data_IF_786376263908
#
_entry.id   IF_786376263908
#
_cell.length_a   1.000
_cell.length_b   1.000
_cell.length_c   1.000
_cell.angle_alpha   90.00
_cell.angle_beta   90.00
_cell.angle_gamma   90.00
#
_symmetry.space_group_name_H-M   'P 1'
#
loop_
_entity.id
_entity.type
_entity.pdbx_description
1 polymer ?
#
# COMPACT_ATOMS: atom_id res chain seq x y z
N UNK A 1 -6.52 -29.95 -58.74
CA UNK A 1 -5.23 -29.90 -57.67
C UNK A 1 -4.71 -28.70 -57.20
N UNK A 2 -5.69 -28.29 -55.86
CA UNK A 2 -5.63 -26.81 -55.56
C UNK A 2 -6.23 -26.82 -53.79
N UNK A 3 -5.17 -26.67 -53.19
CA UNK A 3 -4.84 -26.97 -51.91
C UNK A 3 -6.11 -26.26 -50.84
N UNK A 4 -6.65 -27.32 -50.01
CA UNK A 4 -7.55 -26.85 -48.67
C UNK A 4 -6.60 -26.19 -48.21
N UNK A 5 -7.24 -24.96 -47.39
CA UNK A 5 -6.24 -24.17 -46.56
C UNK A 5 -6.27 -24.82 -45.45
N UNK A 6 -4.74 -25.01 -44.58
CA UNK A 6 -4.70 -25.43 -43.04
C UNK A 6 -5.53 -25.33 -41.90
N UNK A 7 -5.53 -26.03 -41.83
CA UNK A 7 -6.40 -25.40 -40.12
C UNK A 7 -5.32 -24.57 -39.37
N UNK A 8 -5.79 -23.87 -38.68
CA UNK A 8 -4.85 -22.95 -37.75
C UNK A 8 -5.25 -23.26 -36.10
N UNK A 9 -4.36 -24.20 -36.16
CA UNK A 9 -4.28 -24.38 -34.53
C UNK A 9 -3.98 -23.16 -33.92
N UNK A 10 -5.27 -22.89 -33.04
CA UNK A 10 -5.16 -22.08 -32.11
C UNK A 10 -4.62 -22.72 -30.42
N UNK A 11 -3.61 -21.20 -30.01
CA UNK A 11 -2.57 -21.97 -29.02
C UNK A 11 -3.27 -22.22 -27.91
N UNK A 12 -3.19 -22.96 -27.33
CA UNK A 12 -3.59 -24.14 -25.89
C UNK A 12 -3.63 -22.86 -24.92
N UNK A 13 -5.09 -21.99 -24.80
CA UNK A 13 -4.91 -20.69 -23.79
C UNK A 13 -5.15 -21.27 -22.47
N UNK A 14 -3.84 -21.08 -21.73
CA UNK A 14 -3.55 -22.03 -20.61
C UNK A 14 -5.23 -21.35 -19.27
N UNK A 15 -6.05 -22.25 -19.21
CA UNK A 15 -6.95 -22.18 -18.50
C UNK A 15 -6.57 -22.13 -16.78
N UNK A 16 -5.18 -21.97 -16.37
CA UNK A 16 -5.05 -21.44 -15.12
C UNK A 16 -3.83 -21.23 -15.05
N UNK A 17 -3.65 -20.52 -14.01
CA UNK A 17 -2.13 -20.08 -13.52
C UNK A 17 -1.67 -19.68 -11.88
N UNK A 18 -0.27 -19.86 -11.50
CA UNK A 18 0.18 -19.96 -10.15
C UNK A 18 0.18 -18.68 -10.06
N UNK A 19 0.24 -17.86 -9.00
CA UNK A 19 0.83 -16.87 -8.31
C UNK A 19 0.41 -16.82 -6.70
N UNK A 20 1.91 -16.01 -6.37
CA UNK A 20 1.85 -15.46 -5.32
C UNK A 20 0.54 -14.34 -5.49
N UNK A 21 0.15 -14.55 -3.91
CA UNK A 21 -1.07 -13.22 -3.94
C UNK A 21 -1.24 -12.40 -2.35
N UNK A 22 -1.31 -11.42 -2.05
CA UNK A 22 -1.77 -10.59 -0.93
C UNK A 22 -3.33 -10.22 -0.99
N UNK A 23 -4.41 -10.73 0.30
CA UNK A 23 -5.04 -10.27 -0.11
C UNK A 23 -5.50 -9.00 0.68
N UNK A 24 -6.04 -7.78 0.03
CA UNK A 24 -5.87 -6.61 0.57
C UNK A 24 -7.24 -6.35 1.00
N UNK A 25 -8.63 -7.02 0.21
CA UNK A 25 -10.22 -7.34 0.24
C UNK A 25 -10.49 -7.92 0.70
N UNK A 26 -11.52 -8.08 1.42
CA UNK A 26 -12.29 -9.15 0.85
C UNK A 26 -13.86 -9.28 1.43
N UNK A 27 -14.90 -9.28 0.26
CA UNK A 27 -16.30 -9.01 0.73
C UNK A 27 -17.44 -10.54 0.49
N UNK A 28 -18.53 -10.46 0.97
CA UNK A 28 -19.18 -11.60 0.63
C UNK A 28 -20.22 -11.36 -0.52
N UNK A 29 -19.93 -12.66 -1.06
CA UNK A 29 -20.16 -12.92 -2.60
C UNK A 29 -21.89 -13.95 -2.56
N UNK A 30 -22.50 -13.69 -2.83
CA UNK A 30 -23.87 -14.63 -2.69
C UNK A 30 -23.57 -15.08 -1.21
N UNK A 31 -24.49 -16.57 -1.56
CA UNK A 31 -24.13 -17.27 -0.27
C UNK A 31 -22.93 -17.83 0.38
N UNK A 32 -22.62 -18.71 -0.28
CA UNK A 32 -21.23 -19.70 -0.01
C UNK A 32 -20.06 -18.68 -0.22
N UNK A 33 -19.62 -17.90 -1.34
CA UNK A 33 -18.12 -18.13 -1.58
C UNK A 33 -18.13 -16.13 -1.63
N UNK A 34 -16.70 -15.79 -1.60
CA UNK A 34 -15.74 -14.36 -1.01
C UNK A 34 -15.44 -14.18 -2.40
N UNK A 35 -15.92 -12.60 -2.85
CA UNK A 35 -15.10 -11.80 -3.77
C UNK A 35 -14.07 -11.31 -3.26
N UNK A 36 -13.00 -11.20 -3.85
CA UNK A 36 -11.34 -10.95 -3.15
C UNK A 36 -10.62 -9.98 -3.90
N UNK A 37 -10.25 -9.29 -3.44
CA UNK A 37 -9.00 -8.29 -4.35
C UNK A 37 -7.57 -8.49 -4.08
N UNK A 38 -7.06 -8.92 -4.47
CA UNK A 38 -5.87 -9.91 -3.91
C UNK A 38 -4.74 -8.55 -4.94
N UNK A 39 -3.11 -8.49 -4.62
CA UNK A 39 -2.36 -8.08 -5.19
C UNK A 39 -1.05 -9.20 -5.62
N UNK A 40 -0.58 -9.02 -6.71
CA UNK A 40 0.20 -9.80 -7.14
C UNK A 40 1.23 -9.36 -7.73
N UNK A 41 2.57 -9.89 -7.65
CA UNK A 41 3.68 -9.26 -8.23
C UNK A 41 3.91 -9.43 -9.48
N UNK A 42 3.16 -10.59 -10.21
CA UNK A 42 3.23 -10.22 -11.72
C UNK A 42 2.04 -10.16 -12.49
N UNK A 43 1.05 -9.87 -11.78
CA UNK A 43 -0.27 -9.54 -12.71
C UNK A 43 -1.02 -8.38 -11.78
N UNK A 44 0.01 -7.30 -11.25
CA UNK A 44 -0.84 -6.95 -10.54
C UNK A 44 -2.06 -6.93 -9.51
N UNK A 45 -3.03 -6.02 -9.52
CA UNK A 45 -4.25 -5.86 -8.72
C UNK A 45 -5.08 -6.97 -9.26
N UNK A 46 -5.86 -7.93 -8.74
CA UNK A 46 -6.61 -8.72 -9.43
C UNK A 46 -7.76 -8.69 -8.93
N UNK A 47 -9.20 -9.32 -9.18
CA UNK A 47 -10.34 -9.23 -8.57
C UNK A 47 -10.66 -11.00 -8.66
N UNK A 48 -10.76 -11.69 -7.42
CA UNK A 48 -11.13 -13.28 -7.62
C UNK A 48 -12.41 -13.98 -6.60
N UNK A 49 -12.86 -14.39 -7.63
CA UNK A 49 -13.95 -15.55 -7.24
C UNK A 49 -13.47 -16.49 -5.94
N UNK A 50 -13.61 -16.70 -4.72
CA UNK A 50 -13.15 -17.50 -3.77
C UNK A 50 -14.32 -18.26 -3.70
N UNK A 51 -15.05 -19.57 -4.73
CA UNK A 51 -15.87 -20.67 -4.63
C UNK A 51 -15.97 -21.27 -3.30
N UNK A 52 -16.85 -21.37 -2.63
CA UNK A 52 -17.68 -21.91 -1.36
C UNK A 52 -16.76 -21.79 -0.14
N UNK A 53 -16.17 -20.46 -0.18
CA UNK A 53 -15.15 -20.07 0.85
C UNK A 53 -15.87 -20.00 1.94
N UNK A 54 -16.90 -19.51 2.28
CA UNK A 54 -17.18 -19.75 3.34
C UNK A 54 -18.41 -20.90 4.13
N UNK A 55 -17.86 -21.95 3.07
CA UNK A 55 -18.63 -23.41 3.92
C UNK A 55 -18.13 -23.74 4.76
N UNK A 56 -18.74 -23.90 6.25
CA UNK A 56 -17.92 -24.46 7.31
C UNK A 56 -16.90 -25.59 6.58
N UNK A 57 -17.35 -26.65 5.82
CA UNK A 57 -16.07 -27.57 5.50
C UNK A 57 -15.16 -27.07 4.44
N UNK A 58 -15.20 -25.65 4.20
CA UNK A 58 -14.37 -24.97 2.95
C UNK A 58 -12.47 -25.29 3.71
N UNK A 59 -11.96 -25.85 2.40
CA UNK A 59 -10.82 -25.75 2.78
C UNK A 59 -9.95 -24.67 2.18
N UNK A 60 -10.62 -23.38 1.36
CA UNK A 60 -10.17 -22.34 1.36
C UNK A 60 -10.20 -20.80 2.33
N UNK A 61 -11.10 -21.44 3.30
CA UNK A 61 -11.53 -19.81 3.95
C UNK A 61 -10.38 -19.71 5.12
N UNK A 62 -9.49 -19.82 5.67
CA UNK A 62 -8.25 -19.83 6.37
C UNK A 62 -7.05 -19.17 4.84
N UNK A 63 -7.35 -19.58 4.03
CA UNK A 63 -6.19 -19.14 3.29
C UNK A 63 -6.54 -17.69 2.35
N UNK A 64 -7.43 -17.19 2.72
CA UNK A 64 -8.55 -15.76 2.04
C UNK A 64 -8.98 -15.23 2.91
N UNK A 65 -7.86 -14.79 3.85
CA UNK A 65 -8.08 -14.38 5.07
C UNK A 65 -7.71 -12.84 4.73
N UNK A 66 -8.19 -11.64 5.11
CA UNK A 66 -7.51 -10.38 4.59
C UNK A 66 -6.12 -10.33 5.40
N UNK A 67 -4.99 -9.73 4.48
CA UNK A 67 -3.71 -9.49 4.60
C UNK A 67 -2.84 -10.66 4.79
N UNK A 68 -3.42 -11.82 4.61
CA UNK A 68 -2.64 -12.92 4.51
C UNK A 68 -1.94 -13.29 3.16
N UNK A 69 -0.44 -13.35 3.09
CA UNK A 69 -0.02 -14.01 1.85
C UNK A 69 -0.04 -15.45 1.68
N UNK A 70 -0.45 -15.54 -0.34
CA UNK A 70 -0.32 -16.83 0.55
C UNK A 70 0.11 -17.34 -1.60
N UNK A 71 0.10 -18.73 -2.02
CA UNK A 71 0.12 -19.21 -3.32
C UNK A 71 -1.11 -19.93 -3.73
N UNK A 72 -1.43 -19.30 -4.63
CA UNK A 72 -2.86 -19.20 -5.52
C UNK A 72 -2.76 -19.82 -7.08
N UNK A 73 -3.85 -20.70 -7.15
CA UNK A 73 -4.06 -21.48 -7.97
C UNK A 73 -5.22 -20.40 -8.86
N UNK A 74 -5.43 -19.79 -10.06
CA UNK A 74 -6.23 -19.06 -10.41
C UNK A 74 -6.96 -19.59 -11.79
N UNK A 75 -8.16 -19.68 -11.97
CA UNK A 75 -8.68 -20.69 -13.38
C UNK A 75 -9.17 -19.26 -14.09
N UNK A 76 -8.95 -19.11 -15.38
CA UNK A 76 -9.23 -17.91 -16.36
C UNK A 76 -10.60 -17.53 -16.47
N UNK A 77 -11.19 -17.02 -15.79
CA UNK A 77 -12.81 -16.74 -16.31
C UNK A 77 -13.18 -16.17 -17.41
N UNK A 78 -14.37 -15.93 -17.78
CA UNK A 78 -15.09 -15.00 -18.78
C UNK A 78 -15.30 -14.01 -18.54
N UNK A 79 -15.57 -13.48 -17.19
CA UNK A 79 -15.62 -12.00 -16.41
C UNK A 79 -14.73 -12.46 -14.85
N UNK A 80 -15.18 -13.12 -14.48
CA UNK A 80 -14.31 -12.93 -13.14
C UNK A 80 -13.50 -14.09 -13.34
N UNK A 81 -12.47 -13.73 -12.46
CA UNK A 81 -11.37 -15.39 -12.71
C UNK A 81 -11.33 -15.78 -11.15
N UNK A 82 -11.38 -17.33 -10.83
CA UNK A 82 -11.93 -18.07 -9.65
C UNK A 82 -10.48 -18.55 -9.34
N UNK A 83 -10.53 -18.20 -7.88
CA UNK A 83 -9.76 -19.37 -7.20
C UNK A 83 -10.20 -20.33 -6.94
N UNK A 84 -8.68 -21.13 -7.35
CA UNK A 84 -9.41 -22.97 -7.41
C UNK A 84 -8.33 -23.26 -6.58
N UNK A 85 -7.62 -23.16 -5.52
CA UNK A 85 -6.81 -23.17 -4.56
C UNK A 85 -6.17 -22.27 -3.95
N UNK A 86 -5.53 -22.61 -2.88
CA UNK A 86 -4.80 -21.15 -2.27
C UNK A 86 -3.75 -22.40 -1.03
N UNK A 87 -3.13 -21.88 -1.09
CA UNK A 87 -2.47 -21.77 0.35
C UNK A 87 -1.29 -20.96 0.85
N UNK A 88 -1.45 -21.03 1.94
CA UNK A 88 -0.52 -19.46 2.93
C UNK A 88 0.76 -19.85 3.09
N UNK A 89 1.39 -18.72 3.00
CA UNK A 89 3.14 -18.97 3.08
C UNK A 89 3.12 -17.82 4.00
N UNK A 90 2.67 -16.84 4.06
CA UNK A 90 2.82 -16.13 5.64
C UNK A 90 1.27 -15.23 5.93
N UNK A 91 0.45 -15.86 7.12
CA UNK A 91 -0.60 -15.67 7.51
C UNK A 91 -1.13 -14.07 7.89
N UNK A 92 0.29 -13.66 8.60
CA UNK A 92 0.52 -12.11 9.35
C UNK A 92 -0.58 -12.15 10.43
N UNK A 93 -0.63 -13.08 11.38
CA UNK A 93 -2.02 -13.64 12.69
C UNK A 93 -2.09 -12.18 13.19
N UNK A 94 -0.74 -11.48 13.43
CA UNK A 94 -0.58 -10.34 14.72
C UNK A 94 -1.75 -9.23 13.68
N UNK A 95 -1.69 -9.16 12.41
CA UNK A 95 -2.35 -8.32 12.49
C UNK A 95 -3.80 -8.25 12.54
N UNK A 96 -4.58 -9.34 12.71
CA UNK A 96 -5.88 -9.21 13.05
C UNK A 96 -5.95 -10.04 14.57
N UNK A 97 -5.52 -10.49 15.38
CA UNK A 97 -5.50 -10.36 16.77
C UNK A 97 -5.31 -8.95 17.40
N UNK A 98 -5.17 -7.82 16.78
CA UNK A 98 -4.62 -6.68 17.42
C UNK A 98 -5.30 -5.73 16.73
N UNK A 99 -6.14 -4.75 17.41
CA UNK A 99 -7.63 -3.96 16.63
C UNK A 99 -6.27 -2.66 16.27
N UNK A 100 -5.37 -2.53 16.64
CA UNK A 100 -4.62 -0.98 16.29
C UNK A 100 -3.94 -1.63 15.33
N UNK A 101 -3.27 -2.65 15.10
CA UNK A 101 -2.08 -3.48 14.28
C UNK A 101 -3.45 -3.37 12.85
N UNK A 102 -4.77 -4.19 12.99
CA UNK A 102 -5.69 -4.70 12.08
C UNK A 102 -5.74 -3.16 11.01
N UNK A 103 -6.08 -1.82 12.18
CA UNK A 103 -6.12 -0.69 11.53
C UNK A 103 -5.42 -0.17 11.10
N UNK A 104 -3.83 -0.27 10.91
CA UNK A 104 -2.65 0.17 10.26
C UNK A 104 -2.82 -1.12 9.06
N UNK A 105 -2.62 -2.25 8.93
CA UNK A 105 -2.93 -3.29 8.09
C UNK A 105 -3.71 -2.72 6.93
N UNK A 106 -4.89 -2.55 7.14
CA UNK A 106 -6.20 -1.94 6.39
C UNK A 106 -5.48 -0.84 5.69
N UNK A 107 -5.04 0.27 6.33
CA UNK A 107 -4.13 1.62 6.30
C UNK A 107 -3.16 1.58 4.79
N UNK A 108 -2.05 0.62 5.05
CA UNK A 108 -0.91 0.25 4.36
C UNK A 108 -1.71 -0.08 3.04
N UNK A 109 -2.91 -1.24 3.14
CA UNK A 109 -3.48 -1.91 1.99
C UNK A 109 -4.85 -1.30 1.01
N UNK A 110 -5.24 -0.45 1.84
CA UNK A 110 -6.17 0.77 1.32
C UNK A 110 -4.77 1.80 0.31
N UNK A 111 -3.99 2.27 0.82
CA UNK A 111 -2.69 2.91 -0.08
C UNK A 111 -2.35 1.97 -1.23
N UNK A 112 -2.27 0.85 -1.10
CA UNK A 112 -1.29 0.09 -2.13
C UNK A 112 -2.80 -0.50 -3.10
N UNK A 113 -3.98 -0.56 -2.85
CA UNK A 113 -5.15 -0.49 -3.50
C UNK A 113 -5.11 1.29 -4.50
N UNK A 114 -5.16 2.22 -3.68
CA UNK A 114 -5.29 3.64 -4.09
C UNK A 114 -4.42 4.30 -5.57
N UNK A 115 -3.55 3.45 -4.92
CA UNK A 115 -2.06 3.55 -6.27
C UNK A 115 -1.74 2.95 -7.16
N UNK A 116 -2.27 1.56 -7.26
CA UNK A 116 -2.36 0.60 -8.55
C UNK A 116 -3.49 1.05 -8.98
N UNK A 117 -3.89 0.74 -10.42
CA UNK A 117 -4.54 0.01 -11.30
C UNK A 117 -4.72 -1.30 -11.35
N UNK A 118 -6.11 -1.66 -12.11
CA UNK A 118 -6.28 -3.71 -12.03
C UNK A 118 -5.04 -3.94 -12.93
N UNK A 119 -4.43 -4.97 -13.05
CA UNK A 119 -3.15 -5.68 -13.70
C UNK A 119 -1.97 -4.66 -13.81
N UNK A 120 -2.48 -3.57 -13.18
CA UNK A 120 -0.64 -2.81 -13.43
C UNK A 120 0.50 -3.80 -12.52
N UNK A 121 1.27 -4.08 -12.81
CA UNK A 121 2.68 -5.02 -12.71
C UNK A 121 3.26 -4.29 -11.91
N UNK A 122 3.18 -4.11 -10.40
CA UNK A 122 4.44 -3.95 -9.76
C UNK A 122 5.43 -4.34 -8.59
N UNK A 123 5.76 -5.20 -9.10
CA UNK A 123 6.71 -6.04 -8.03
C UNK A 123 7.53 -5.90 -6.88
N UNK A 124 8.11 -3.91 -7.28
CA UNK A 124 8.74 -3.63 -5.83
C UNK A 124 7.68 -3.26 -5.27
N UNK A 125 6.03 -2.76 -5.27
CA UNK A 125 5.37 -2.56 -4.26
C UNK A 125 5.08 -3.34 -3.77
N UNK A 126 4.45 -4.75 -4.28
CA UNK A 126 4.40 -6.03 -3.92
C UNK A 126 5.36 -6.42 -2.84
N UNK A 127 6.19 -6.74 -2.84
CA UNK A 127 7.82 -6.64 -2.09
C UNK A 127 6.95 -5.77 -0.87
N UNK A 128 7.62 -4.24 -1.27
CA UNK A 128 7.31 -3.13 0.11
C UNK A 128 5.78 -3.68 0.74
N UNK A 129 4.61 -4.33 0.13
CA UNK A 129 3.40 -4.13 1.02
C UNK A 129 3.53 -5.30 1.79
N UNK A 130 4.61 -6.60 1.60
CA UNK A 130 5.04 -7.79 2.50
C UNK A 130 5.97 -7.75 3.41
N UNK A 131 6.77 -6.97 3.21
CA UNK A 131 7.78 -6.14 4.48
C UNK A 131 7.28 -5.16 4.85
N UNK A 132 6.18 -4.22 5.11
CA UNK A 132 5.23 -3.23 5.78
C UNK A 132 3.87 -4.50 6.62
N UNK A 133 3.53 -5.13 6.12
CA UNK A 133 2.89 -6.16 7.02
C UNK A 133 3.92 -7.20 7.96
N UNK A 134 4.98 -7.16 7.49
CA UNK A 134 6.05 -8.04 8.50
C UNK A 134 6.19 -7.06 9.79
N UNK A 135 6.70 -6.08 9.82
CA UNK A 135 6.60 -4.67 10.22
C UNK A 135 5.59 -4.27 10.89
N UNK A 136 4.13 -4.05 10.74
CA UNK A 136 3.48 -3.95 11.63
C UNK A 136 3.02 -4.94 12.27
N UNK A 137 3.29 -6.34 11.99
CA UNK A 137 3.58 -7.41 13.13
C UNK A 137 4.32 -7.19 13.98
N UNK A 138 5.82 -6.76 14.60
CA UNK A 138 6.57 -6.48 15.22
C UNK A 138 7.01 -5.13 15.64
N UNK A 139 6.03 -4.30 15.18
CA UNK A 139 6.34 -2.61 15.68
C UNK A 139 6.36 -2.39 16.79
N UNK A 140 6.44 -1.45 17.64
CA UNK A 140 6.39 -1.18 18.83
C UNK A 140 5.22 0.49 18.56
N UNK A 141 6.15 0.79 17.39
CA UNK A 141 5.37 2.14 16.86
C UNK A 141 4.85 2.08 15.56
N UNK A 142 3.50 1.72 15.41
CA UNK A 142 2.81 1.24 14.28
C UNK A 142 2.68 2.81 13.56
N UNK A 143 2.89 3.66 14.19
CA UNK A 143 2.83 4.81 13.22
C UNK A 143 4.00 5.40 12.47
N UNK A 144 5.02 5.00 12.77
CA UNK A 144 6.29 5.33 12.35
C UNK A 144 6.47 4.10 11.10
N UNK A 145 6.00 2.81 11.20
CA UNK A 145 6.27 1.86 10.54
C UNK A 145 5.51 2.41 9.12
N UNK A 146 4.24 2.97 9.60
CA UNK A 146 3.39 3.55 8.33
C UNK A 146 3.64 4.92 7.33
N UNK A 147 4.25 6.09 8.68
CA UNK A 147 4.94 6.92 7.96
C UNK A 147 6.37 6.45 6.47
N UNK A 148 6.77 5.31 7.24
CA UNK A 148 8.08 4.93 6.11
C UNK A 148 7.51 4.30 5.54
N UNK A 149 6.61 3.30 4.98
CA UNK A 149 5.60 2.35 3.88
C UNK A 149 5.20 3.41 3.27
N UNK A 150 4.32 4.65 3.62
CA UNK A 150 4.13 5.83 2.84
C UNK A 150 5.42 6.25 1.74
N UNK A 151 6.38 6.96 2.12
CA UNK A 151 7.55 7.35 1.98
C UNK A 151 7.50 6.45 0.69
N UNK A 152 8.15 5.36 0.97
CA UNK A 152 8.69 4.33 0.05
C UNK A 152 7.65 4.31 -1.30
N UNK A 153 6.31 3.88 -1.21
CA UNK A 153 5.48 3.51 -1.57
C UNK A 153 5.18 4.93 -2.89
N UNK A 154 5.04 5.72 -2.22
CA UNK A 154 5.30 7.21 -3.24
C UNK A 154 6.31 7.39 -3.62
N UNK A 155 7.82 6.56 -3.53
CA UNK A 155 8.66 6.73 -4.21
C UNK A 155 8.78 5.61 -5.53
N UNK A 156 7.85 4.54 -5.29
CA UNK A 156 7.66 3.30 -6.63
C UNK A 156 6.25 3.60 -6.85
N UNK A 157 5.90 4.66 -6.68
CA UNK A 157 4.86 5.25 -7.71
C UNK A 157 5.34 6.44 -8.38
N UNK A 158 6.71 7.48 -8.04
CA UNK A 158 6.52 8.59 -9.47
C UNK A 158 6.28 9.38 -8.31
N UNK A 159 5.50 9.80 -7.28
CA UNK A 159 5.40 10.61 -6.37
C UNK A 159 6.30 11.06 -5.31
N UNK A 160 7.93 10.56 -5.05
CA UNK A 160 8.02 11.01 -4.08
C UNK A 160 8.48 12.59 -4.13
N UNK A 161 8.68 12.58 -2.58
CA UNK A 161 8.39 14.08 -2.46
C UNK A 161 9.69 14.49 -2.10
N UNK A 162 10.43 15.74 -2.91
CA UNK A 162 11.91 16.43 -3.12
C UNK A 162 11.84 16.92 -1.32
N UNK A 163 12.95 16.55 -0.63
CA UNK A 163 12.76 16.85 0.87
C UNK A 163 14.12 17.89 0.85
N UNK A 164 15.22 18.09 -0.17
CA UNK A 164 16.50 18.10 0.04
C UNK A 164 16.72 19.78 -0.72
N UNK A 165 16.57 19.56 -1.43
CA UNK A 165 16.20 20.91 -2.88
C UNK A 165 14.95 22.03 -2.25
N UNK A 166 15.31 23.10 -2.13
CA UNK A 166 13.95 24.19 -2.39
C UNK A 166 13.42 23.84 -3.70
N UNK A 167 12.07 23.57 -4.16
CA UNK A 167 11.55 23.46 -5.46
C UNK A 167 11.48 25.16 -6.33
N UNK A 168 11.56 26.12 -5.27
CA UNK A 168 11.05 27.24 -5.59
C UNK A 168 12.57 28.08 -6.65
N UNK A 169 13.53 27.62 -5.43
CA UNK A 169 14.77 28.46 -6.06
C UNK A 169 16.55 27.79 -5.87
N UNK A 170 15.97 26.07 -5.86
CA UNK A 170 16.78 25.02 -6.10
C UNK A 170 17.63 24.84 -5.66
N UNK A 171 18.06 26.26 -4.57
CA UNK A 171 19.13 26.16 -3.24
C UNK A 171 18.38 24.70 -2.00
N UNK A 172 19.72 24.51 -1.44
CA UNK A 172 19.96 23.25 -0.72
C UNK A 172 19.53 23.98 0.77
N UNK A 173 17.88 23.21 0.99
CA UNK A 173 17.39 23.67 2.39
C UNK A 173 18.21 23.38 3.91
N UNK A 174 17.81 24.64 4.59
CA UNK A 174 18.68 24.84 5.95
C UNK A 174 18.02 24.66 6.50
N UNK A 175 18.86 23.89 7.48
CA UNK A 175 17.75 23.74 9.31
C UNK A 175 16.69 24.58 10.20
N UNK A 176 16.25 24.54 9.13
CA UNK A 176 15.20 25.84 9.95
C UNK A 176 13.58 25.44 9.81
N UNK A 177 12.74 26.33 9.70
CA UNK A 177 11.37 26.07 9.51
C UNK A 177 11.20 26.18 7.86
N UNK A 178 10.36 25.09 7.07
CA UNK A 178 10.61 24.90 5.81
C UNK A 178 8.85 24.85 5.24
N UNK A 179 8.47 24.39 4.78
CA UNK A 179 7.20 24.19 3.90
C UNK A 179 6.95 23.56 3.07
N UNK A 180 5.93 22.64 3.17
CA UNK A 180 5.82 21.25 2.05
C UNK A 180 5.16 21.82 0.99
N UNK A 181 4.79 21.72 0.00
CA UNK A 181 3.75 21.96 -1.05
C UNK A 181 3.39 20.77 -1.68
N UNK A 182 2.30 19.87 -1.73
CA UNK A 182 1.87 18.58 -2.17
C UNK A 182 2.04 18.78 -3.70
N UNK A 183 1.30 19.96 -4.18
CA UNK A 183 1.51 20.65 -5.70
C UNK A 183 2.47 20.56 -6.28
N UNK A 184 3.61 21.28 -5.59
CA UNK A 184 4.73 21.38 -6.23
C UNK A 184 5.89 20.17 -6.24
N UNK A 185 5.06 18.69 -5.44
CA UNK A 185 5.73 17.96 -5.27
C UNK A 185 7.02 17.84 -4.18
N UNK A 186 7.27 18.49 -2.85
CA UNK A 186 8.16 18.37 -2.18
C UNK A 186 8.27 19.96 -1.44
N UNK A 187 9.62 20.53 -1.14
CA UNK A 187 9.39 21.50 -0.21
C UNK A 187 9.61 22.60 -0.47
N UNK A 188 9.61 23.74 0.12
CA UNK A 188 9.92 24.93 -0.42
C UNK A 188 10.68 25.91 0.78
N UNK A 189 11.77 26.51 1.29
CA UNK A 189 12.63 27.22 1.81
C UNK A 189 11.45 28.25 2.56
N UNK A 190 11.73 29.34 3.31
CA UNK A 190 10.94 30.37 3.82
C UNK A 190 10.67 31.65 2.84
N UNK A 191 11.85 31.65 2.08
CA UNK A 191 11.53 32.72 1.05
C UNK A 191 10.41 32.65 0.14
N UNK A 192 10.57 31.05 -0.68
CA UNK A 192 9.61 30.52 -1.27
C UNK A 192 8.24 30.19 -0.84
N UNK A 193 8.22 30.24 0.25
CA UNK A 193 7.11 29.35 0.84
C UNK A 193 6.20 30.22 1.35
N UNK A 194 6.38 30.97 2.66
CA UNK A 194 5.99 31.59 3.09
C UNK A 194 4.43 31.92 2.95
N UNK A 195 4.15 32.40 1.91
CA UNK A 195 3.19 33.08 0.81
C UNK A 195 2.50 31.85 -0.48
N UNK A 196 3.33 30.88 -0.62
CA UNK A 196 2.82 29.87 -1.53
C UNK A 196 1.47 28.97 -1.32
N UNK A 197 0.73 29.19 -2.06
CA UNK A 197 -0.77 28.44 -1.89
C UNK A 197 -0.60 27.30 -1.77
N UNK A 198 -1.29 26.88 -1.12
CA UNK A 198 -1.39 25.31 -0.70
C UNK A 198 0.07 24.79 0.09
N UNK A 199 1.04 25.59 0.20
CA UNK A 199 2.12 25.36 0.96
C UNK A 199 1.54 24.62 2.64
N UNK A 200 2.51 24.05 3.31
CA UNK A 200 1.91 23.94 4.84
C UNK A 200 3.11 23.99 5.80
N UNK A 201 3.35 25.05 6.80
CA UNK A 201 4.40 24.80 7.41
C UNK A 201 5.60 23.00 7.89
N UNK A 202 6.33 23.16 7.85
CA UNK A 202 6.95 21.92 8.01
C UNK A 202 8.19 22.61 8.96
N UNK A 203 8.11 21.83 10.17
CA UNK A 203 9.40 22.56 11.30
C UNK A 203 10.52 21.16 10.78
N UNK A 204 11.60 22.17 11.36
CA UNK A 204 13.14 21.13 11.10
C UNK A 204 13.07 19.64 12.06
N UNK A 205 12.62 19.38 12.59
CA UNK A 205 12.43 18.21 13.19
C UNK A 205 11.43 16.87 12.49
N UNK A 206 10.63 17.74 12.10
CA UNK A 206 9.66 16.79 11.05
C UNK A 206 10.11 16.99 9.82
N UNK A 207 11.13 17.85 9.24
CA UNK A 207 11.75 17.69 7.92
C UNK A 207 12.79 16.50 7.53
N UNK A 208 13.56 16.25 9.40
CA UNK A 208 14.45 15.55 9.59
C UNK A 208 13.88 14.21 9.93
N UNK A 209 12.99 13.86 10.22
CA UNK A 209 12.61 12.54 10.69
C UNK A 209 12.06 11.77 9.10
N UNK A 210 11.38 12.76 8.64
CA UNK A 210 11.64 12.78 6.78
C UNK A 210 12.12 11.86 5.86
N UNK A 211 12.98 12.74 5.82
CA UNK A 211 14.96 12.84 5.51
C UNK A 211 15.61 11.38 6.03
N UNK A 212 14.88 11.49 6.97
CA UNK A 212 15.91 10.25 7.54
C UNK A 212 14.76 8.80 6.93
N UNK A 213 13.69 9.01 7.46
CA UNK A 213 12.83 7.96 6.40
C UNK A 213 13.03 7.23 5.37
N UNK A 214 13.04 9.07 4.49
CA UNK A 214 13.58 8.50 3.17
C UNK A 214 14.56 7.77 2.45
N UNK A 215 15.77 7.95 3.63
CA UNK A 215 16.98 7.43 3.28
C UNK A 215 17.46 6.22 4.00
N UNK A 216 16.82 5.76 4.95
CA UNK A 216 17.89 4.67 6.15
C UNK A 216 16.88 3.63 5.43
N UNK A 217 17.26 2.23 5.66
CA UNK A 217 16.62 1.41 6.14
C UNK A 217 15.54 1.13 7.41
N UNK A 218 14.27 0.35 7.41
CA UNK A 218 13.48 0.11 8.20
C UNK A 218 14.52 -0.03 9.49
N UNK A 219 15.51 -1.27 9.43
CA UNK A 219 16.01 -1.94 10.60
C UNK A 219 16.40 -0.46 11.13
N UNK A 220 17.15 0.25 10.77
CA UNK A 220 17.95 1.99 11.19
C UNK A 220 16.13 2.62 11.52
N UNK A 221 15.25 2.72 11.03
CA UNK A 221 14.33 3.68 11.10
C UNK A 221 13.40 3.19 12.29
N UNK A 222 13.68 2.07 12.64
CA UNK A 222 12.61 1.45 13.79
C UNK A 222 12.79 1.90 14.81
N UNK A 223 14.13 2.55 15.05
CA UNK A 223 15.01 2.90 16.06
C UNK A 223 14.99 3.77 17.24
N UNK A 224 14.49 4.68 15.92
CA UNK A 224 13.77 6.13 16.15
C UNK A 224 12.74 6.54 17.30
N UNK A 225 12.96 7.40 18.16
CA UNK A 225 12.50 7.91 19.56
C UNK A 225 12.04 9.28 18.37
N UNK A 226 10.77 9.32 18.37
CA UNK A 226 9.95 10.63 17.68
C UNK A 226 8.88 11.27 19.16
N UNK A 227 8.77 12.55 19.27
CA UNK A 227 8.42 13.42 20.06
C UNK A 227 6.46 13.41 19.83
N UNK A 228 5.45 13.53 20.97
CA UNK A 228 3.96 12.73 20.15
C UNK A 228 4.20 14.46 19.23
N UNK A 229 4.74 15.66 19.54
CA UNK A 229 4.75 16.51 18.50
C UNK A 229 5.16 16.03 17.03
N UNK A 230 5.98 15.77 16.72
CA UNK A 230 6.84 15.34 15.77
C UNK A 230 5.94 14.25 15.21
N UNK A 231 5.46 13.10 15.80
CA UNK A 231 4.30 12.42 14.99
C UNK A 231 3.48 13.05 14.46
N UNK A 232 2.57 13.72 15.20
CA UNK A 232 1.37 14.42 14.21
C UNK A 232 1.98 15.17 13.42
N UNK A 233 2.90 16.04 13.52
CA UNK A 233 3.14 17.00 12.71
C UNK A 233 3.93 16.03 11.16
N UNK A 234 4.38 14.85 11.25
CA UNK A 234 4.92 13.99 9.82
C UNK A 234 3.74 13.65 9.38
N UNK A 235 2.55 12.99 10.43
CA UNK A 235 1.83 12.45 10.03
C UNK A 235 0.69 13.23 9.01
N UNK A 236 -0.05 14.43 9.73
CA UNK A 236 -0.90 15.44 9.26
C UNK A 236 -0.05 16.01 7.64
N UNK A 237 1.30 16.32 7.78
CA UNK A 237 1.83 16.33 6.45
C UNK A 237 1.72 15.41 5.35
N UNK A 238 2.22 14.18 6.21
CA UNK A 238 2.02 12.99 5.13
C UNK A 238 0.29 12.69 3.96
N UNK A 239 -0.07 12.70 5.12
CA UNK A 239 -1.56 12.88 5.31
C UNK A 239 -2.20 13.93 4.50
N UNK A 240 -1.74 15.43 4.09
CA UNK A 240 -2.05 15.54 3.38
C UNK A 240 -1.31 15.75 1.68
N UNK A 241 -0.08 15.48 1.82
CA UNK A 241 0.68 14.76 0.71
C UNK A 241 -0.15 13.71 0.15
N UNK A 242 -0.57 12.58 0.52
CA UNK A 242 -1.35 11.44 -0.31
C UNK A 242 -2.56 12.20 -0.66
N UNK A 243 -3.32 12.47 0.22
CA UNK A 243 -4.77 13.04 -0.14
C UNK A 243 -4.44 13.64 -1.60
N UNK A 244 -3.84 14.66 -1.41
CA UNK A 244 -3.49 15.54 -2.86
C UNK A 244 -3.23 14.86 -4.03
N UNK A 245 -2.66 13.63 -4.10
CA UNK A 245 -2.14 13.01 -5.23
C UNK A 245 -3.08 11.71 -5.49
N UNK A 246 -3.80 11.45 -4.41
CA UNK A 246 -4.91 10.39 -4.42
C UNK A 246 -6.20 11.39 -5.20
N UNK A 247 -6.12 13.37 -4.77
CA UNK A 247 -7.48 13.43 -4.92
C UNK A 247 -8.82 12.60 -4.18
N UNK A 248 -8.46 12.23 -3.02
CA UNK A 248 -9.53 11.73 -2.61
C UNK A 248 -8.86 11.16 -0.73
N UNK A 249 -9.87 11.07 0.30
CA UNK A 249 -9.51 10.95 1.73
C UNK A 249 -9.61 9.38 1.71
N UNK A 250 -8.57 8.88 2.63
CA UNK A 250 -8.39 7.62 2.90
C UNK A 250 -9.16 7.46 4.08
N UNK A 251 -10.15 6.22 4.25
CA UNK A 251 -11.19 6.19 4.72
C UNK A 251 -10.55 5.36 6.13
N UNK A 252 -9.25 4.75 6.22
CA UNK A 252 -8.67 4.04 7.55
C UNK A 252 -8.38 5.10 7.99
N UNK A 253 -7.87 6.03 7.64
CA UNK A 253 -7.15 7.08 8.41
C UNK A 253 -8.28 8.01 9.20
N UNK A 254 -9.29 7.95 8.69
CA UNK A 254 -10.76 8.98 9.81
C UNK A 254 -11.19 7.31 10.93
N UNK A 255 -10.62 5.99 10.59
CA UNK A 255 -11.19 5.00 11.68
C UNK A 255 -9.71 5.32 12.62
N UNK A 256 -8.17 5.21 12.24
CA UNK A 256 -7.21 5.57 13.30
C UNK A 256 -7.32 6.84 14.37
N UNK A 257 -7.69 7.83 13.62
CA UNK A 257 -7.73 8.86 14.72
C UNK A 257 -8.88 9.04 15.49
N UNK A 258 -10.09 7.91 15.65
CA UNK A 258 -11.07 7.51 16.01
C UNK A 258 -10.76 7.30 16.91
N UNK A 259 -9.66 5.70 16.77
CA UNK A 259 -9.53 5.40 18.04
C UNK A 259 -8.22 5.62 19.08
N UNK A 260 -7.44 6.54 18.65
CA UNK A 260 -6.42 7.29 18.94
C UNK A 260 -6.74 8.78 19.75
N UNK A 261 -8.28 8.69 20.03
CA UNK A 261 -8.67 9.85 20.61
C UNK A 261 -9.26 9.18 21.80
N UNK A 262 -9.14 7.65 22.24
CA UNK A 262 -9.97 7.23 23.62
C UNK A 262 -8.47 7.06 24.36
#
# INVERSE_FOLDING_TARGET
MVSLPSEAVMPHRERTYRTEAIVLRRTDFGEVDRLLTVFTPGRGKLKLIAKGARKPTSRKSGHVELFSHGQFLVAVGRNLDILTQAETIEPYLPLREDLLRTTYAYYVAELADAFTAEGDENRPLFDLLKDAFGWLCEADDLALAARYYELHLLGLVGYQPQLFVCLGCQQRLEPEVNYLSAAEGGVLCPRCGRDHRGARELSLNALKVLRFLQTRDWATCRLLRLSPASHAEVERVMNHYLTYHLERRLKSVDFIHRLQRK
#
